data_IF_808911278306
#
_entry.id   IF_808911278306
#
_cell.length_a   1.000
_cell.length_b   1.000
_cell.length_c   1.000
_cell.angle_alpha   90.00
_cell.angle_beta   90.00
_cell.angle_gamma   90.00
#
_symmetry.space_group_name_H-M   'P 1'
#
loop_
_entity.id
_entity.type
_entity.pdbx_description
1 polymer ?
#
# COMPACT_ATOMS: atom_id res chain seq x y z
N UNK A 1 -0.35 -1.21 25.96
CA UNK A 1 1.02 -1.63 26.83
C UNK A 1 2.33 -1.00 26.36
N UNK A 2 3.53 -0.83 27.15
CA UNK A 2 4.63 -1.00 26.76
C UNK A 2 5.60 -2.36 26.88
N UNK A 3 6.14 -2.51 26.44
CA UNK A 3 7.35 -3.92 26.68
C UNK A 3 7.80 -3.46 27.89
N UNK A 4 7.59 -5.15 28.21
CA UNK A 4 8.24 -5.69 29.34
C UNK A 4 9.79 -5.56 29.94
N UNK A 5 10.41 -5.79 31.05
CA UNK A 5 12.07 -5.20 31.26
C UNK A 5 12.73 -6.32 30.09
N UNK A 6 12.18 -7.22 29.51
CA UNK A 6 13.45 -7.66 28.80
C UNK A 6 13.43 -7.60 27.45
N UNK A 7 12.03 -6.56 26.49
CA UNK A 7 11.78 -5.83 25.43
C UNK A 7 12.93 -4.96 25.22
N UNK A 8 12.90 -4.32 24.10
CA UNK A 8 14.15 -4.14 23.39
C UNK A 8 13.66 -2.04 24.12
N UNK A 9 14.72 -1.66 24.10
CA UNK A 9 14.97 -0.05 25.04
C UNK A 9 13.81 0.48 23.85
N UNK A 10 13.39 0.00 22.79
CA UNK A 10 12.44 0.90 22.04
C UNK A 10 10.72 0.73 22.16
N UNK A 11 10.84 -0.62 22.70
CA UNK A 11 9.70 -1.49 22.60
C UNK A 11 8.78 -0.91 24.66
N UNK A 12 10.39 -0.86 24.85
CA UNK A 12 9.72 0.07 26.72
C UNK A 12 9.25 0.86 26.49
N UNK A 13 9.72 1.82 25.47
CA UNK A 13 9.53 3.38 25.75
C UNK A 13 8.30 3.32 24.75
N UNK A 14 8.05 2.77 23.43
CA UNK A 14 6.93 3.06 22.69
C UNK A 14 5.95 1.74 22.90
N UNK A 15 5.20 1.51 22.39
CA UNK A 15 3.57 0.50 22.15
C UNK A 15 4.87 -0.50 21.61
N UNK A 16 4.10 -1.56 22.31
CA UNK A 16 4.40 -3.01 22.06
C UNK A 16 3.95 -3.77 21.11
N UNK A 17 5.08 -3.68 20.27
CA UNK A 17 3.72 -4.72 18.54
C UNK A 17 3.88 -3.49 17.70
N UNK A 18 3.46 -3.52 16.36
CA UNK A 18 3.16 -2.39 15.41
C UNK A 18 1.85 -2.47 15.06
N UNK A 19 1.57 -1.52 15.48
CA UNK A 19 -0.06 -0.86 15.56
C UNK A 19 -0.21 0.23 14.02
N UNK A 20 -0.68 -0.57 12.89
CA UNK A 20 -1.47 -0.19 11.93
C UNK A 20 -2.28 0.79 12.08
N UNK A 21 -2.53 2.38 11.49
CA UNK A 21 -3.53 3.09 12.08
C UNK A 21 -3.82 3.46 10.57
N UNK A 22 -4.67 3.71 9.99
CA UNK A 22 -4.96 4.78 8.60
C UNK A 22 -5.91 5.47 8.66
N UNK A 23 -5.71 6.74 8.39
CA UNK A 23 -6.51 7.85 8.20
C UNK A 23 -7.27 8.27 6.71
N UNK A 24 -8.62 7.92 6.60
CA UNK A 24 -8.81 7.73 5.14
C UNK A 24 -9.77 9.15 5.03
N UNK A 25 -9.37 9.50 3.76
CA UNK A 25 -10.34 11.10 3.73
C UNK A 25 -10.67 10.65 1.89
N UNK A 26 -12.06 11.50 2.04
CA UNK A 26 -12.32 11.28 0.91
C UNK A 26 -13.55 12.25 1.03
N UNK A 27 -13.55 12.59 -1.09
CA UNK A 27 -14.63 13.74 -1.68
C UNK A 27 -15.02 13.12 -2.57
N UNK A 28 -16.17 13.06 -2.93
CA UNK A 28 -16.67 13.11 -4.11
C UNK A 28 -17.96 13.50 -4.42
N UNK A 29 -17.61 14.00 -5.65
CA UNK A 29 -18.29 14.87 -6.28
C UNK A 29 -19.42 13.76 -7.48
N UNK A 30 -20.99 14.07 -7.05
CA UNK A 30 -22.08 13.63 -7.88
C UNK A 30 -22.76 14.68 -8.88
N UNK A 31 -22.34 14.40 -10.25
CA UNK A 31 -23.07 15.08 -11.29
C UNK A 31 -24.53 13.74 -11.83
N UNK A 32 -25.01 14.50 -12.61
CA UNK A 32 -26.35 13.22 -13.24
C UNK A 32 -25.67 12.44 -14.21
N UNK A 33 -25.19 12.39 -15.08
CA UNK A 33 -24.16 11.34 -15.59
C UNK A 33 -22.40 11.12 -14.86
N UNK A 34 -21.98 11.35 -14.40
CA UNK A 34 -20.91 10.85 -14.04
C UNK A 34 -20.22 11.37 -12.46
N UNK A 35 -19.27 10.46 -11.85
CA UNK A 35 -18.92 10.96 -10.48
C UNK A 35 -17.91 10.82 -10.45
N UNK A 36 -17.20 11.70 -9.82
CA UNK A 36 -15.73 12.10 -9.15
C UNK A 36 -15.38 11.84 -7.99
N UNK A 37 -14.52 11.02 -7.66
CA UNK A 37 -14.16 10.99 -6.58
C UNK A 37 -12.40 11.23 -6.02
N UNK A 38 -12.28 12.18 -5.48
CA UNK A 38 -10.81 11.83 -4.43
C UNK A 38 -10.85 11.44 -3.61
N UNK A 39 -9.73 10.91 -3.09
CA UNK A 39 -9.42 9.77 -1.91
C UNK A 39 -7.36 10.14 -1.58
N UNK A 40 -7.90 9.70 -0.01
CA UNK A 40 -6.27 10.01 0.36
C UNK A 40 -6.41 8.76 1.14
N UNK A 41 -5.69 7.82 1.51
CA UNK A 41 -5.56 7.08 2.28
C UNK A 41 -3.24 7.43 3.57
N UNK A 42 -4.07 8.15 4.46
CA UNK A 42 -3.17 8.44 5.30
C UNK A 42 -2.59 7.27 5.99
N UNK A 43 -0.91 6.74 6.27
CA UNK A 43 -0.34 5.80 6.92
C UNK A 43 0.26 5.87 8.37
N UNK A 44 -0.41 5.42 9.36
CA UNK A 44 0.44 6.07 10.66
C UNK A 44 0.74 4.41 11.04
N UNK A 45 2.42 4.48 11.69
CA UNK A 45 2.83 3.38 12.75
C UNK A 45 3.27 3.59 13.98
N UNK A 46 2.94 5.34 14.20
CA UNK A 46 3.39 5.51 15.28
C UNK A 46 2.80 7.02 15.44
N UNK A 47 3.67 7.62 16.90
CA UNK A 47 2.97 9.03 16.89
C UNK A 47 3.62 9.90 15.75
N UNK A 48 4.78 9.78 15.00
CA UNK A 48 5.35 10.14 14.48
C UNK A 48 4.18 10.56 12.84
N UNK A 49 4.03 8.87 12.28
CA UNK A 49 2.72 9.13 11.56
C UNK A 49 1.76 10.11 11.44
N UNK A 50 0.78 9.81 13.26
CA UNK A 50 -0.19 10.51 13.95
C UNK A 50 0.06 11.99 13.72
N UNK A 51 0.99 12.27 13.37
CA UNK A 51 1.41 13.75 13.46
C UNK A 51 1.97 14.52 12.01
N UNK A 52 1.29 13.69 11.45
CA UNK A 52 2.13 13.66 9.57
C UNK A 52 3.34 13.86 9.45
N UNK A 53 4.46 13.87 10.42
CA UNK A 53 5.77 13.52 9.98
C UNK A 53 6.51 13.04 8.83
N UNK A 54 5.27 11.45 8.24
CA UNK A 54 5.77 10.57 7.04
C UNK A 54 5.22 11.60 6.04
N UNK A 55 5.24 13.20 5.92
CA UNK A 55 4.66 13.94 4.80
C UNK A 55 3.43 13.19 3.77
N UNK A 56 4.09 12.95 2.62
CA UNK A 56 2.67 12.44 1.26
C UNK A 56 2.61 10.88 1.98
N UNK A 57 3.70 10.26 2.22
CA UNK A 57 3.03 8.66 2.76
C UNK A 57 1.85 8.44 2.74
N UNK A 58 1.47 7.28 2.24
CA UNK A 58 0.41 6.59 1.73
C UNK A 58 -0.09 6.62 0.23
N UNK A 59 -1.73 6.39 0.30
CA UNK A 59 -2.51 6.31 -1.13
C UNK A 59 -3.07 7.42 -1.46
N UNK A 60 -3.18 8.04 -2.36
CA UNK A 60 -3.87 8.81 -3.51
C UNK A 60 -4.60 8.76 -4.54
N UNK A 61 -5.68 9.14 -4.60
CA UNK A 61 -6.54 8.24 -5.55
C UNK A 61 -7.55 9.29 -5.94
N UNK A 62 -7.65 8.62 -7.60
CA UNK A 62 -9.07 9.45 -8.33
C UNK A 62 -9.62 8.63 -8.97
N UNK A 63 -10.87 8.68 -8.78
CA UNK A 63 -11.83 7.48 -9.46
C UNK A 63 -12.67 8.49 -10.42
N UNK A 64 -13.07 8.06 -11.37
CA UNK A 64 -13.82 8.68 -12.32
C UNK A 64 -15.08 7.50 -12.67
N UNK A 65 -16.48 7.69 -12.86
CA UNK A 65 -17.73 6.85 -13.35
C UNK A 65 -18.31 7.79 -14.16
N UNK A 66 -18.82 7.05 -15.27
CA UNK A 66 -18.81 7.14 -16.35
C UNK A 66 -20.65 6.54 -16.77
N UNK A 67 -21.25 6.39 -16.12
CA UNK A 67 -22.07 5.39 -16.29
C UNK A 67 -23.24 4.89 -17.83
N UNK A 68 -23.21 6.45 -18.16
CA UNK A 68 -23.40 6.64 -19.57
C UNK A 68 -22.80 6.32 -20.64
N UNK A 69 -21.34 6.26 -20.53
CA UNK A 69 -20.63 5.77 -21.67
C UNK A 69 -20.02 4.56 -21.37
N UNK A 70 -21.08 3.23 -22.17
CA UNK A 70 -20.35 2.26 -21.70
C UNK A 70 -18.88 1.40 -22.15
N UNK A 71 -18.29 2.20 -23.05
CA UNK A 71 -16.86 1.90 -23.32
C UNK A 71 -15.91 2.20 -22.54
N UNK A 72 -16.06 3.61 -21.65
CA UNK A 72 -15.04 3.71 -20.43
C UNK A 72 -16.24 4.08 -19.23
N UNK A 73 -16.90 2.67 -18.65
CA UNK A 73 -17.51 3.31 -17.69
C UNK A 73 -17.02 3.71 -16.12
N UNK A 74 -15.56 3.26 -15.85
CA UNK A 74 -14.88 3.62 -14.79
C UNK A 74 -13.54 3.39 -14.89
N UNK A 75 -12.72 4.62 -14.72
CA UNK A 75 -11.30 5.08 -14.58
C UNK A 75 -10.87 5.04 -13.06
N UNK A 76 -9.23 4.65 -12.78
CA UNK A 76 -8.95 4.98 -11.82
C UNK A 76 -8.20 5.44 -11.76
N UNK A 77 -7.23 6.32 -11.04
CA UNK A 77 -5.87 6.51 -10.66
C UNK A 77 -5.28 6.19 -9.26
N UNK A 78 -4.19 5.77 -8.77
CA UNK A 78 -3.33 5.63 -7.52
C UNK A 78 -2.15 5.85 -8.04
N UNK A 79 -1.64 6.67 -6.78
CA UNK A 79 -0.43 6.95 -6.35
C UNK A 79 -0.46 6.76 -5.22
N UNK A 80 0.70 5.54 -4.92
CA UNK A 80 1.55 5.03 -3.49
C UNK A 80 2.84 5.53 -3.68
N UNK A 81 3.18 6.34 -2.08
CA UNK A 81 4.63 5.98 -1.82
C UNK A 81 4.52 5.78 -0.34
N UNK A 82 5.45 5.12 0.09
CA UNK A 82 5.89 4.71 1.38
C UNK A 82 7.42 5.05 1.51
N UNK A 83 7.81 5.79 1.08
CA UNK A 83 9.15 6.38 1.03
C UNK A 83 9.72 7.46 2.04
N UNK A 84 8.69 8.26 2.79
CA UNK A 84 9.73 9.26 3.76
C UNK A 84 9.70 8.54 4.90
N UNK A 85 8.86 7.63 5.70
CA UNK A 85 8.71 6.66 6.90
C UNK A 85 9.14 7.48 8.04
N UNK A 86 8.55 9.36 8.04
CA UNK A 86 9.00 9.94 9.14
C UNK A 86 10.25 10.32 9.07
N UNK A 87 11.03 10.35 8.37
CA UNK A 87 12.47 10.73 8.37
C UNK A 87 13.26 9.28 8.12
N UNK A 88 14.73 9.76 8.11
CA UNK A 88 16.00 8.41 8.05
C UNK A 88 16.16 8.23 9.42
N UNK A 89 16.06 8.69 10.56
CA UNK A 89 16.37 8.53 11.70
C UNK A 89 15.73 8.39 12.65
N UNK A 90 15.26 7.18 13.58
CA UNK A 90 14.16 6.90 14.62
C UNK A 90 15.30 7.76 15.73
N UNK A 91 14.21 8.59 16.46
CA UNK A 91 14.88 9.54 17.99
C UNK A 91 14.23 9.12 18.81
N UNK A 92 14.64 8.99 19.74
CA UNK A 92 14.20 8.77 21.58
C UNK A 92 14.87 9.84 22.22
N UNK A 93 13.33 10.49 22.92
CA UNK A 93 13.93 11.28 24.01
C UNK A 93 14.73 10.76 25.42
N UNK A 94 15.97 10.72 25.70
CA UNK A 94 16.29 10.41 26.80
C UNK A 94 15.93 10.59 27.95
N UNK A 95 14.87 11.30 28.21
CA UNK A 95 14.55 11.85 29.33
C UNK A 95 13.40 11.76 29.06
N UNK A 96 12.62 10.43 29.10
CA UNK A 96 11.50 9.78 29.51
C UNK A 96 10.24 10.53 30.64
N UNK A 97 11.05 10.96 31.50
CA UNK A 97 9.75 11.02 32.24
C UNK A 97 9.12 12.20 32.65
N UNK A 98 10.39 13.64 31.54
CA UNK A 98 9.71 14.71 31.17
C UNK A 98 8.95 14.61 30.09
N UNK A 99 9.46 13.62 28.71
CA UNK A 99 8.88 13.64 27.44
C UNK A 99 8.30 12.40 27.24
N UNK A 100 6.90 12.53 28.38
CA UNK A 100 6.83 10.47 27.87
C UNK A 100 5.89 10.56 26.72
N UNK A 101 6.15 9.78 25.85
CA UNK A 101 5.47 9.42 24.65
C UNK A 101 6.47 9.85 23.78
N UNK A 102 7.44 10.53 23.22
CA UNK A 102 7.85 11.38 22.37
C UNK A 102 8.85 10.29 22.06
N UNK A 103 8.95 9.72 20.65
CA UNK A 103 9.92 9.30 20.24
C UNK A 103 8.94 8.87 18.41
N UNK A 104 9.96 8.25 18.04
CA UNK A 104 9.49 8.47 16.19
C UNK A 104 10.38 9.03 15.39
N UNK A 105 9.72 8.65 13.89
CA UNK A 105 10.91 8.53 12.78
C UNK A 105 11.55 7.58 12.66
N UNK A 106 11.74 6.76 11.16
CA UNK A 106 12.49 5.98 10.81
C UNK A 106 11.61 5.00 10.73
N UNK A 107 10.26 5.03 10.27
CA UNK A 107 9.13 4.17 10.72
C UNK A 107 9.43 2.61 10.08
N UNK A 108 10.11 2.46 9.32
CA UNK A 108 10.64 1.36 8.56
C UNK A 108 9.28 0.28 8.27
N UNK A 109 8.21 1.00 7.52
CA UNK A 109 7.23 0.14 7.53
C UNK A 109 7.31 -1.37 7.00
N UNK A 110 6.10 -2.04 7.60
CA UNK A 110 6.28 -3.40 7.73
C UNK A 110 6.76 -4.25 8.67
N UNK A 111 7.67 -3.65 8.71
CA UNK A 111 9.27 -4.39 9.83
C UNK A 111 8.76 -3.82 11.60
N UNK A 112 9.60 -4.73 12.20
CA UNK A 112 9.63 -4.60 13.63
C UNK A 112 10.33 -5.17 13.96
N UNK A 113 10.68 -4.64 15.33
CA UNK A 113 12.75 -5.51 16.08
C UNK A 113 11.99 -6.32 16.20
N UNK A 114 11.12 -6.57 17.32
CA UNK A 114 10.84 -7.65 18.26
C UNK A 114 9.87 -8.85 17.47
N UNK A 115 9.76 -8.54 16.33
CA UNK A 115 8.69 -9.34 15.44
C UNK A 115 9.27 -9.41 14.41
N UNK A 116 10.11 -10.06 14.31
CA UNK A 116 11.15 -10.36 12.84
C UNK A 116 10.98 -10.16 11.37
N UNK A 117 9.57 -11.36 11.42
CA UNK A 117 8.83 -11.44 10.47
C UNK A 117 7.75 -10.15 10.25
N UNK A 118 8.10 -9.68 10.58
CA UNK A 118 6.98 -8.00 10.41
C UNK A 118 5.81 -8.17 9.95
N UNK A 119 5.27 -7.67 8.98
CA UNK A 119 3.44 -7.73 9.01
C UNK A 119 3.34 -9.00 7.71
N UNK A 120 3.91 -10.15 8.60
CA UNK A 120 3.96 -11.18 7.26
C UNK A 120 2.72 -12.18 8.35
N UNK A 121 2.25 -13.34 7.31
CA UNK A 121 1.84 -14.67 7.86
C UNK A 121 2.50 -15.45 6.91
N UNK A 122 2.67 -16.28 7.77
CA UNK A 122 3.86 -17.94 6.48
C UNK A 122 4.72 -16.61 5.35
N UNK A 123 5.28 -15.71 5.78
CA UNK A 123 6.14 -14.98 5.06
C UNK A 123 5.67 -14.22 3.95
N UNK A 124 4.08 -14.20 3.96
CA UNK A 124 3.33 -13.89 2.74
C UNK A 124 3.07 -12.17 3.38
N UNK A 125 3.12 -11.27 3.01
CA UNK A 125 2.76 -10.07 3.01
C UNK A 125 1.15 -9.82 3.33
N UNK A 126 1.23 -9.21 4.57
CA UNK A 126 -0.55 -8.71 5.00
C UNK A 126 -0.31 -7.49 4.75
N UNK A 127 -1.83 -6.87 3.99
CA UNK A 127 -2.06 -5.91 3.45
C UNK A 127 -1.66 -5.43 2.38
N UNK A 128 -0.63 -4.02 2.12
CA UNK A 128 -0.48 -3.90 0.49
C UNK A 128 0.37 -4.97 0.04
N UNK A 129 -0.35 -5.41 -1.45
CA UNK A 129 0.37 -6.24 -2.35
C UNK A 129 1.25 -5.61 -3.27
N UNK A 130 1.74 -4.11 -2.94
CA UNK A 130 2.60 -3.75 -3.28
C UNK A 130 4.62 -4.06 -2.99
N UNK A 131 4.15 -4.66 -1.75
CA UNK A 131 5.50 -4.65 -1.10
C UNK A 131 5.67 -6.33 -1.24
N UNK A 132 6.81 -6.80 -1.13
CA UNK A 132 7.51 -7.79 -1.92
C UNK A 132 7.47 -8.93 -0.62
N UNK A 133 6.49 -9.95 -0.49
CA UNK A 133 6.68 -10.26 0.55
C UNK A 133 8.24 -11.48 1.18
N UNK A 134 8.53 -11.59 2.41
CA UNK A 134 9.50 -11.99 2.43
C UNK A 134 9.80 -13.24 2.19
N UNK A 135 8.69 -14.29 1.76
CA UNK A 135 9.04 -15.25 1.11
C UNK A 135 9.76 -15.82 -0.21
N UNK A 136 9.82 -14.32 -1.01
CA UNK A 136 11.09 -13.79 -2.16
C UNK A 136 12.41 -13.70 -1.29
N UNK A 137 12.36 -13.16 -0.39
CA UNK A 137 13.69 -12.94 -0.40
C UNK A 137 15.05 -14.18 -0.37
N UNK A 138 15.69 -13.55 -1.12
CA UNK A 138 16.77 -14.45 -1.94
C UNK A 138 17.92 -14.78 -0.77
N UNK A 139 18.70 -14.62 0.37
CA UNK A 139 18.81 -14.80 1.22
C UNK A 139 18.30 -15.47 2.50
N UNK A 140 17.11 -15.60 2.55
CA UNK A 140 16.04 -16.63 3.40
C UNK A 140 15.96 -15.48 4.85
N UNK A 141 16.10 -14.03 4.70
CA UNK A 141 16.02 -13.27 5.99
C UNK A 141 14.42 -13.03 5.75
N UNK A 142 14.39 -12.65 7.63
CA UNK A 142 12.92 -12.29 7.83
C UNK A 142 12.75 -10.96 7.31
N UNK A 143 11.53 -10.84 7.11
CA UNK A 143 10.96 -9.35 7.12
C UNK A 143 11.11 -8.60 5.94
N UNK A 144 11.10 -7.09 5.94
CA UNK A 144 10.53 -6.53 4.48
C UNK A 144 11.95 -6.18 3.96
N UNK A 145 12.26 -6.41 2.84
CA UNK A 145 13.91 -5.47 2.10
C UNK A 145 13.04 -4.83 1.25
N UNK A 146 12.23 -4.10 1.31
CA UNK A 146 11.73 -3.48 -0.06
C UNK A 146 10.38 -3.04 0.14
N UNK A 147 10.60 -1.85 1.40
CA UNK A 147 9.02 -0.97 2.03
C UNK A 147 9.12 0.45 1.82
N UNK A 148 10.29 0.81 0.81
CA UNK A 148 10.79 2.05 0.51
C UNK A 148 9.93 2.12 -0.81
N UNK A 149 8.38 2.11 -1.07
CA UNK A 149 8.20 1.96 -2.97
C UNK A 149 7.76 3.44 -2.90
N UNK A 150 7.31 3.54 -4.50
CA UNK A 150 6.37 4.60 -5.42
C UNK A 150 5.90 3.62 -6.21
N UNK A 151 4.68 3.64 -6.37
CA UNK A 151 3.64 3.36 -7.43
C UNK A 151 2.60 4.38 -8.07
N UNK A 152 2.46 3.83 -9.30
CA UNK A 152 1.42 4.71 -10.15
C UNK A 152 0.60 3.40 -10.52
N UNK A 153 -0.75 3.20 -10.29
CA UNK A 153 -1.59 2.39 -10.08
C UNK A 153 -2.60 3.24 -11.37
N UNK A 154 -3.00 2.41 -12.74
CA UNK A 154 -4.13 2.82 -13.60
C UNK A 154 -5.18 1.61 -13.87
N UNK A 155 -6.53 2.11 -13.43
CA UNK A 155 -7.60 0.93 -13.66
C UNK A 155 -8.38 1.77 -15.08
N UNK A 156 -8.68 0.34 -15.70
CA UNK A 156 -9.78 1.26 -17.08
C UNK A 156 -10.73 -0.07 -16.41
N UNK A 157 -12.15 0.03 -16.76
CA UNK A 157 -13.41 -0.76 -17.07
C UNK A 157 -14.35 -0.14 -18.09
N UNK A 158 -14.81 -1.04 -18.77
CA UNK A 158 -15.90 -0.83 -19.91
C UNK A 158 -16.56 -1.83 -20.34
N UNK A 159 -17.23 -2.08 -21.28
CA UNK A 159 -18.06 -2.97 -22.48
C UNK A 159 -17.69 -2.54 -23.52
N UNK A 160 -17.82 -3.18 -24.52
CA UNK A 160 -17.73 -3.05 -25.99
C UNK A 160 -18.65 -3.28 -26.85
N UNK A 161 -19.62 -4.35 -25.78
CA UNK A 161 -20.96 -4.96 -26.40
C UNK A 161 -21.67 -5.25 -25.44
N UNK A 162 -23.09 -5.45 -25.11
CA UNK A 162 -23.93 -5.92 -23.68
C UNK A 162 -23.41 -7.04 -23.27
N UNK A 163 -22.59 -8.20 -24.01
CA UNK A 163 -21.99 -9.48 -23.47
C UNK A 163 -20.48 -9.02 -23.40
N UNK A 164 -19.66 -8.56 -24.51
CA UNK A 164 -18.63 -8.05 -24.18
C UNK A 164 -18.51 -7.10 -22.91
N UNK A 165 -17.46 -7.51 -21.88
CA UNK A 165 -17.18 -6.78 -21.09
C UNK A 165 -15.30 -6.58 -21.11
N UNK A 166 -14.66 -5.80 -20.66
CA UNK A 166 -13.56 -5.63 -20.03
C UNK A 166 -12.84 -5.00 -18.57
N UNK A 167 -11.78 -5.45 -18.10
CA UNK A 167 -10.80 -4.44 -17.35
C UNK A 167 -9.67 -4.77 -17.86
N UNK A 168 -8.88 -3.39 -17.24
CA UNK A 168 -7.47 -3.04 -17.65
C UNK A 168 -6.48 -2.76 -16.46
N UNK A 169 -5.45 -3.62 -15.60
CA UNK A 169 -4.98 -2.41 -14.72
C UNK A 169 -3.56 -2.62 -15.32
N UNK A 170 -3.02 -1.15 -14.40
CA UNK A 170 -1.51 -1.23 -15.04
C UNK A 170 -0.93 -0.61 -13.56
N UNK A 171 0.06 -0.98 -12.99
CA UNK A 171 0.92 -1.04 -12.33
C UNK A 171 2.47 -0.63 -12.30
N UNK A 172 3.10 0.47 -11.93
CA UNK A 172 4.02 0.69 -12.60
C UNK A 172 5.20 1.25 -10.95
N UNK A 173 5.93 0.23 -10.32
CA UNK A 173 6.37 0.31 -8.99
C UNK A 173 7.98 0.67 -9.58
N UNK A 174 8.16 1.61 -8.21
CA UNK A 174 10.15 1.59 -8.04
C UNK A 174 9.87 1.24 -6.29
N UNK A 175 11.08 0.76 -6.09
CA UNK A 175 11.76 0.55 -4.86
C UNK A 175 13.00 0.70 -4.68
N UNK A 176 13.41 1.09 -3.10
CA UNK A 176 14.26 1.60 -3.09
C UNK A 176 15.02 0.91 -2.02
N UNK A 177 14.82 -0.47 -1.64
CA UNK A 177 15.18 -1.23 -0.13
C UNK A 177 14.35 -0.74 1.08
N UNK A 178 15.13 -0.54 1.92
CA UNK A 178 14.60 -0.08 3.44
C UNK A 178 14.92 0.89 3.88
N UNK A 179 14.79 1.94 4.82
CA UNK A 179 15.86 2.90 5.25
C UNK A 179 17.01 2.77 5.95
N UNK A 180 17.14 1.40 6.57
CA UNK A 180 18.40 1.03 7.00
C UNK A 180 19.29 0.14 5.97
N UNK A 181 18.91 -0.63 5.17
CA UNK A 181 19.14 -1.14 3.99
C UNK A 181 18.74 -0.28 2.56
N UNK A 182 19.00 0.85 2.09
CA UNK A 182 19.01 1.09 1.24
C UNK A 182 19.63 0.66 -0.34
N UNK A 183 18.67 0.17 -1.11
CA UNK A 183 19.12 0.14 -2.74
C UNK A 183 20.35 1.18 -3.06
N UNK A 184 22.11 0.55 -3.71
CA UNK A 184 22.54 1.36 -4.32
C UNK A 184 21.50 2.05 -5.40
N UNK A 185 21.00 1.19 -6.24
CA UNK A 185 20.30 1.52 -7.53
C UNK A 185 18.56 1.11 -7.14
N UNK A 186 17.44 2.03 -7.37
CA UNK A 186 16.69 1.72 -7.75
C UNK A 186 16.65 0.72 -8.46
N UNK A 187 15.13 0.01 -7.95
CA UNK A 187 14.45 -1.24 -9.07
C UNK A 187 13.29 -1.21 -9.17
N UNK A 188 12.65 -1.27 -10.55
CA UNK A 188 11.78 -1.22 -11.35
C UNK A 188 10.87 -2.34 -11.90
N UNK A 189 9.34 -1.95 -11.44
CA UNK A 189 8.54 -3.16 -12.03
C UNK A 189 7.35 -2.63 -12.12
N UNK A 190 6.67 -3.54 -13.21
CA UNK A 190 5.38 -3.38 -14.06
C UNK A 190 4.73 -4.57 -13.92
N UNK A 191 3.40 -4.20 -13.88
CA UNK A 191 2.02 -5.29 -13.49
C UNK A 191 1.36 -5.14 -14.39
N UNK A 192 0.57 -5.81 -15.17
CA UNK A 192 -0.46 -5.86 -16.17
C UNK A 192 -1.26 -6.92 -15.91
N UNK A 193 -2.25 -6.30 -15.81
CA UNK A 193 -3.72 -7.56 -15.93
C UNK A 193 -4.36 -6.60 -17.36
N UNK A 194 -4.93 -7.78 -18.02
CA UNK A 194 -6.01 -7.70 -18.98
C UNK A 194 -6.97 -8.59 -18.66
N UNK A 195 -7.98 -8.46 -18.42
CA UNK A 195 -9.11 -9.70 -18.31
C UNK A 195 -9.80 -8.93 -19.23
N UNK A 196 -11.05 -9.90 -20.30
CA UNK A 196 -12.16 -9.16 -21.33
C UNK A 196 -13.11 -10.96 -20.71
N UNK A 197 -14.44 -10.42 -20.35
CA UNK A 197 -15.42 -11.09 -20.15
C UNK A 197 -16.78 -11.19 -20.96
N UNK A 198 -16.57 -12.50 -21.67
CA UNK A 198 -17.83 -12.29 -22.70
C UNK A 198 -19.10 -13.69 -21.56
N UNK A 199 -20.32 -12.80 -22.08
CA UNK A 199 -21.33 -13.10 -21.26
C UNK A 199 -22.58 -13.62 -22.82
N UNK A 200 -22.37 -15.23 -22.33
CA UNK A 200 -23.75 -15.78 -23.64
C UNK A 200 -24.90 -15.60 -23.56
N UNK A 201 -25.74 -15.35 -24.26
CA UNK A 201 -26.68 -14.72 -23.93
C UNK A 201 -27.78 -15.64 -23.67
N UNK A 202 -27.86 -16.78 -24.27
CA UNK A 202 -28.22 -18.40 -24.15
C UNK A 202 -28.11 -19.10 -22.74
N UNK A 203 -26.68 -18.84 -22.30
CA UNK A 203 -26.28 -19.69 -21.16
C UNK A 203 -26.48 -18.63 -19.83
N UNK A 204 -27.49 -18.62 -19.07
CA UNK A 204 -27.21 -18.33 -18.24
C UNK A 204 -26.61 -18.97 -17.19
N UNK A 205 -25.72 -17.84 -16.42
CA UNK A 205 -24.31 -18.30 -15.55
C UNK A 205 -23.15 -18.97 -15.82
N UNK A 206 -22.81 -19.02 -17.30
CA UNK A 206 -21.74 -19.26 -17.71
C UNK A 206 -20.83 -17.94 -18.27
N UNK A 207 -20.25 -18.25 -17.63
CA UNK A 207 -18.72 -16.85 -18.16
C UNK A 207 -18.20 -17.72 -18.57
N UNK A 208 -16.80 -16.83 -19.53
CA UNK A 208 -15.51 -17.22 -20.26
C UNK A 208 -14.39 -15.95 -19.47
N UNK A 209 -13.69 -16.45 -18.67
CA UNK A 209 -12.70 -15.31 -18.18
C UNK A 209 -11.52 -15.88 -18.47
N UNK A 210 -10.57 -14.81 -19.64
CA UNK A 210 -9.37 -15.10 -19.54
C UNK A 210 -8.33 -13.97 -18.72
N UNK A 211 -7.43 -14.65 -17.82
CA UNK A 211 -7.12 -14.22 -17.67
C UNK A 211 -5.26 -14.25 -18.02
N UNK A 212 -4.69 -13.31 -18.20
CA UNK A 212 -3.23 -13.23 -18.47
C UNK A 212 -2.19 -13.25 -17.33
N UNK A 213 -1.93 -13.65 -16.95
CA UNK A 213 -0.81 -13.49 -15.69
C UNK A 213 0.44 -12.43 -16.56
N UNK A 214 1.19 -11.61 -16.01
CA UNK A 214 2.57 -11.45 -16.06
C UNK A 214 3.47 -12.12 -15.78
N UNK A 215 4.33 -12.48 -16.62
CA UNK A 215 5.70 -13.42 -16.82
C UNK A 215 6.97 -12.49 -16.21
#
# INVERSE_FOLDING_TARGET
AKGGGDASLSDQINVLGSHHISFDFGLKYQAKDWSLRGYYQHLCYDKSGMEFKNGTDGLWGLELNLPTFPWLEQFVFEYVTTRNQSGPFHYIWFDHDKHPGRGGGGDDYYNNGEYVTGNSYFDRSVGSPLLVSPEYNTDGAPGFQNNRVRDFHFGLKGSFSPTVSYRFLLTAMNTWGTGTAPLLKKKDGISLLADIQYQHPKLKGLSLIHISEPT
#
